data_IF_616676917897
#
_entry.id   IF_616676917897
#
_cell.length_a   1.000
_cell.length_b   1.000
_cell.length_c   1.000
_cell.angle_alpha   90.00
_cell.angle_beta   90.00
_cell.angle_gamma   90.00
#
_symmetry.space_group_name_H-M   'P 1'
#
loop_
_entity.id
_entity.type
_entity.pdbx_description
1 polymer ?
#
# COMPACT_ATOMS: atom_id res chain seq x y z
N UNK A 1 1.26 10.27 -0.89
CA UNK A 1 0.60 9.11 0.41
C UNK A 1 1.81 9.59 1.13
N UNK A 2 1.37 10.31 2.44
CA UNK A 2 2.43 10.61 3.16
C UNK A 2 2.52 9.83 4.40
N UNK A 3 1.67 8.78 4.28
CA UNK A 3 1.48 7.93 5.65
C UNK A 3 1.23 7.04 5.11
N UNK A 4 2.50 5.54 6.46
CA UNK A 4 2.54 4.42 6.08
C UNK A 4 1.50 3.72 6.72
N UNK A 5 0.68 2.84 6.32
CA UNK A 5 -0.68 1.98 6.30
C UNK A 5 0.05 1.05 6.85
N UNK A 6 -0.44 0.33 8.00
CA UNK A 6 -0.50 -0.79 8.20
C UNK A 6 -1.07 -2.23 8.23
N UNK A 7 -0.39 -3.77 8.17
CA UNK A 7 -1.57 -4.57 7.90
C UNK A 7 -2.49 -4.81 8.39
N UNK A 8 -2.84 -4.25 9.39
CA UNK A 8 -4.12 -4.00 10.07
C UNK A 8 -5.19 -3.29 9.38
N UNK A 9 -5.02 -1.93 9.41
CA UNK A 9 -5.59 -0.92 8.03
C UNK A 9 -6.17 -1.19 7.17
N UNK A 10 -5.14 -2.05 6.38
CA UNK A 10 -5.74 -2.96 5.02
C UNK A 10 -6.19 -4.19 5.04
N UNK A 11 -6.04 -4.84 6.37
CA UNK A 11 -7.13 -6.05 5.99
C UNK A 11 -8.87 -5.75 6.19
N UNK A 12 -9.13 -4.65 6.71
CA UNK A 12 -10.63 -4.16 6.40
C UNK A 12 -10.96 -3.91 4.69
N UNK A 13 -10.04 -3.58 4.19
CA UNK A 13 -10.29 -3.57 2.56
C UNK A 13 -10.84 -4.37 1.74
N UNK A 14 -11.17 -3.72 0.81
CA UNK A 14 -11.91 -4.79 -0.32
C UNK A 14 -10.36 -4.90 -1.26
N UNK A 15 -10.33 -5.84 -1.64
CA UNK A 15 -9.38 -5.79 -3.13
C UNK A 15 -9.28 -5.02 -4.02
N UNK A 16 -10.47 -4.51 -4.68
CA UNK A 16 -10.33 -2.92 -5.43
C UNK A 16 -9.52 -1.96 -5.10
N UNK A 17 -10.07 -1.75 -3.41
CA UNK A 17 -9.51 -0.76 -2.57
C UNK A 17 -7.92 -0.98 -2.64
N UNK A 18 -7.46 -1.74 -2.15
CA UNK A 18 -5.78 -2.54 -1.78
C UNK A 18 -5.70 -2.35 -3.40
N UNK A 19 -6.20 -2.46 -4.39
CA UNK A 19 -5.41 -2.22 -5.67
C UNK A 19 -5.05 -0.70 -6.03
N UNK A 20 -6.05 0.12 -5.55
CA UNK A 20 -6.53 1.39 -5.72
C UNK A 20 -5.11 1.62 -4.74
N UNK A 21 -5.16 1.70 -3.96
CA UNK A 21 -4.14 1.99 -2.69
C UNK A 21 -2.96 1.78 -3.34
N UNK A 22 -2.50 0.54 -4.05
CA UNK A 22 -1.40 0.04 -4.53
C UNK A 22 -0.72 0.94 -5.44
N UNK A 23 -1.68 1.51 -6.74
CA UNK A 23 -1.72 2.75 -7.46
C UNK A 23 -1.00 3.81 -6.83
N UNK A 24 -1.80 4.53 -6.01
CA UNK A 24 -1.56 5.63 -5.17
C UNK A 24 -0.10 5.45 -4.73
N UNK A 25 0.49 4.47 -3.69
CA UNK A 25 1.37 4.51 -3.40
C UNK A 25 2.86 4.44 -4.41
N UNK A 26 2.64 3.91 -5.48
CA UNK A 26 3.24 3.38 -6.70
C UNK A 26 3.58 4.99 -7.07
N UNK A 27 2.75 6.07 -7.38
CA UNK A 27 2.46 7.14 -7.77
C UNK A 27 3.46 8.17 -7.01
N UNK A 28 2.79 7.61 -5.55
CA UNK A 28 3.56 8.76 -4.62
C UNK A 28 5.10 8.36 -4.73
N UNK A 29 5.63 7.08 -4.77
CA UNK A 29 7.20 6.73 -4.39
C UNK A 29 7.97 7.19 -5.45
N UNK A 30 7.68 7.55 -6.69
CA UNK A 30 7.79 8.12 -8.26
C UNK A 30 8.32 9.38 -7.93
N UNK A 31 7.75 9.95 -7.52
CA UNK A 31 7.25 11.87 -6.81
C UNK A 31 8.57 11.39 -5.53
N UNK A 32 8.93 11.12 -4.77
CA UNK A 32 9.98 11.14 -3.97
C UNK A 32 11.06 11.21 -4.07
N UNK A 33 12.05 11.81 -3.91
CA UNK A 33 13.68 11.71 -3.60
C UNK A 33 13.93 10.76 -2.70
N UNK A 34 15.33 10.38 -3.10
CA UNK A 34 15.72 8.65 -2.28
C UNK A 34 16.38 9.32 -0.91
N UNK A 35 16.33 8.83 0.01
CA UNK A 35 16.60 8.51 1.27
C UNK A 35 15.40 9.45 2.30
N UNK A 36 14.18 9.24 1.46
CA UNK A 36 12.87 10.71 2.33
C UNK A 36 12.09 9.65 3.21
N UNK A 37 12.14 10.27 4.64
CA UNK A 37 10.83 9.14 5.53
C UNK A 37 9.41 8.88 4.43
N UNK A 38 9.40 9.69 3.39
CA UNK A 38 7.92 9.53 3.03
C UNK A 38 8.26 8.25 1.42
N UNK A 39 9.53 8.32 1.38
CA UNK A 39 10.18 7.33 0.58
C UNK A 39 9.88 5.86 0.90
N UNK A 40 10.24 5.92 2.32
CA UNK A 40 10.63 4.94 3.33
C UNK A 40 9.02 3.90 3.75
N UNK A 41 8.19 5.49 3.86
CA UNK A 41 6.94 5.09 4.18
C UNK A 41 5.80 4.36 2.60
N UNK A 42 6.47 4.88 1.84
CA UNK A 42 5.72 4.45 0.16
C UNK A 42 5.85 3.31 0.48
N UNK A 43 7.15 2.84 0.13
CA UNK A 43 7.51 0.99 0.34
C UNK A 43 7.02 0.41 1.24
N UNK A 44 7.15 0.64 2.44
CA UNK A 44 6.51 0.23 3.42
C UNK A 44 5.21 -0.06 3.08
N UNK A 45 4.38 0.94 2.86
CA UNK A 45 3.01 0.48 2.45
C UNK A 45 2.71 0.03 1.63
N UNK A 46 3.46 0.11 0.49
CA UNK A 46 3.33 -0.90 -1.24
C UNK A 46 3.70 -2.53 -0.57
N UNK A 47 4.75 -3.22 0.40
CA UNK A 47 4.83 -4.28 0.96
C UNK A 47 3.80 -4.40 1.98
N UNK A 48 3.31 -3.62 2.47
CA UNK A 48 2.08 -4.33 3.32
C UNK A 48 0.91 -4.22 2.91
N UNK A 49 0.44 -3.64 1.69
CA UNK A 49 -0.47 -3.76 0.65
C UNK A 49 -0.49 -5.26 -0.57
N UNK A 50 0.78 -5.54 -0.85
CA UNK A 50 1.22 -6.79 -1.14
C UNK A 50 0.89 -7.77 -0.30
N UNK A 51 1.42 -8.01 0.67
CA UNK A 51 1.02 -9.27 1.69
C UNK A 51 -0.16 -8.96 2.00
N UNK A 52 -1.43 -8.03 1.97
CA UNK A 52 -2.23 -8.43 2.52
C UNK A 52 -3.31 -8.93 1.34
N UNK A 53 -2.95 -8.93 0.25
CA UNK A 53 -3.62 -9.09 -1.29
C UNK A 53 -3.21 -10.63 -1.12
N UNK A 54 -1.55 -11.28 -0.98
CA UNK A 54 -1.12 -12.68 -0.96
C UNK A 54 -1.96 -13.62 0.37
N UNK A 55 -2.52 -12.76 1.10
CA UNK A 55 -3.05 -13.39 2.40
C UNK A 55 -4.58 -13.57 2.53
N UNK A 56 -5.19 -12.65 1.47
CA UNK A 56 -6.65 -12.63 1.08
C UNK A 56 -7.24 -12.84 -0.03
N UNK A 57 -6.27 -14.26 -0.59
CA UNK A 57 -7.22 -14.49 -2.39
C UNK A 57 -8.65 -14.65 -1.93
N UNK A 58 -9.75 -13.89 -2.46
CA UNK A 58 -10.97 -14.18 -2.80
C UNK A 58 -11.71 -13.36 -2.36
N UNK A 59 -11.09 -12.13 -1.59
CA UNK A 59 -12.03 -10.90 -0.92
C UNK A 59 -12.27 -10.13 -2.23
N UNK A 60 -13.39 -10.94 -3.19
CA UNK A 60 -14.01 -10.04 -4.25
C UNK A 60 -15.41 -10.51 -3.69
N UNK A 61 -16.10 -9.03 -3.84
CA UNK A 61 -17.62 -8.53 -3.72
C UNK A 61 -17.96 -7.22 -3.55
#
# INVERSE_FOLDING_TARGET
MNKLMTIAELQSRTEAELRGLFRQATLALALTAHNTPERRNSLATLENISRTIALAPGRGL
#
